data_IF_555623672281
#
_entry.id   IF_555623672281
#
_cell.length_a   1.000
_cell.length_b   1.000
_cell.length_c   1.000
_cell.angle_alpha   90.00
_cell.angle_beta   90.00
_cell.angle_gamma   90.00
#
_symmetry.space_group_name_H-M   'P 1'
#
loop_
_entity.id
_entity.type
_entity.pdbx_description
1 polymer ?
#
# COMPACT_ATOMS: atom_id res chain seq x y z
N UNK A 1 -25.83 -3.34 -4.94
CA UNK A 1 -26.04 -2.03 -5.57
C UNK A 1 -25.18 -1.14 -5.34
N UNK A 2 -24.28 -0.50 -6.33
CA UNK A 2 -23.40 0.25 -5.90
C UNK A 2 -24.11 1.64 -5.60
N UNK A 3 -24.03 2.50 -4.67
CA UNK A 3 -24.65 3.39 -4.63
C UNK A 3 -24.03 4.51 -5.67
N UNK A 4 -24.33 4.79 -6.80
CA UNK A 4 -24.02 5.89 -7.53
C UNK A 4 -23.66 7.73 -6.84
N UNK A 5 -22.68 8.15 -6.80
CA UNK A 5 -22.48 9.65 -6.19
C UNK A 5 -23.54 10.46 -6.59
N UNK A 6 -23.75 11.66 -6.35
CA UNK A 6 -24.46 12.55 -7.30
C UNK A 6 -24.37 13.22 -8.51
N UNK A 7 -22.83 13.18 -8.65
CA UNK A 7 -22.24 13.67 -9.84
C UNK A 7 -22.79 12.27 -10.68
N UNK A 8 -22.48 11.18 -10.61
CA UNK A 8 -22.84 10.22 -11.95
C UNK A 8 -24.26 9.99 -11.81
N UNK A 9 -24.93 10.58 -11.12
CA UNK A 9 -26.43 10.56 -11.25
C UNK A 9 -27.08 11.61 -12.35
N UNK A 10 -26.72 12.43 -11.84
CA UNK A 10 -26.52 13.61 -12.65
C UNK A 10 -26.22 13.28 -14.00
N UNK A 11 -24.94 12.91 -14.59
CA UNK A 11 -24.59 12.19 -15.83
C UNK A 11 -25.42 11.47 -16.50
N UNK A 12 -25.54 10.21 -15.63
CA UNK A 12 -26.68 9.48 -16.24
C UNK A 12 -28.08 9.69 -16.65
N UNK A 13 -28.85 10.15 -15.83
CA UNK A 13 -29.87 11.58 -16.34
C UNK A 13 -29.70 12.65 -17.20
N UNK A 14 -28.76 13.10 -17.58
CA UNK A 14 -28.41 13.48 -18.84
C UNK A 14 -27.87 12.63 -20.20
N UNK A 15 -27.54 11.49 -20.06
CA UNK A 15 -27.23 10.77 -21.21
C UNK A 15 -28.33 9.97 -21.21
N UNK A 16 -29.09 9.47 -20.50
CA UNK A 16 -30.33 9.16 -20.79
C UNK A 16 -31.42 10.06 -21.90
N UNK A 17 -31.13 11.95 -21.37
CA UNK A 17 -31.71 12.30 -21.98
C UNK A 17 -31.48 12.64 -23.31
N UNK A 18 -30.37 12.71 -23.64
CA UNK A 18 -29.12 13.14 -24.71
C UNK A 18 -29.80 11.69 -26.05
N UNK A 19 -29.63 10.11 -25.52
CA UNK A 19 -30.07 9.27 -25.96
C UNK A 19 -31.52 9.81 -26.58
N UNK A 20 -32.63 9.72 -25.68
CA UNK A 20 -33.87 10.33 -25.81
C UNK A 20 -34.30 11.48 -27.33
N UNK A 21 -33.02 12.25 -27.43
CA UNK A 21 -33.34 13.07 -27.68
C UNK A 21 -32.13 13.26 -29.75
N UNK A 22 -31.79 11.58 -29.57
CA UNK A 22 -30.89 11.55 -30.64
C UNK A 22 -29.09 12.60 -30.70
N UNK A 23 -28.61 12.82 -29.64
CA UNK A 23 -27.69 13.17 -29.52
C UNK A 23 -26.54 12.72 -29.09
N UNK A 24 -26.13 12.04 -29.84
CA UNK A 24 -24.89 11.09 -29.62
C UNK A 24 -23.95 11.78 -29.50
N UNK A 25 -23.23 12.88 -30.39
CA UNK A 25 -22.34 13.50 -29.66
C UNK A 25 -22.28 14.25 -28.04
N UNK A 26 -23.75 14.25 -27.37
CA UNK A 26 -23.85 14.56 -26.08
C UNK A 26 -23.65 13.15 -25.20
N UNK A 27 -23.86 12.26 -26.21
CA UNK A 27 -23.83 10.79 -25.24
C UNK A 27 -22.36 10.35 -24.91
N UNK A 28 -21.28 10.28 -26.25
CA UNK A 28 -20.02 10.59 -26.18
C UNK A 28 -18.88 11.17 -25.13
N UNK A 29 -19.74 12.97 -25.01
CA UNK A 29 -18.53 13.52 -24.27
C UNK A 29 -19.36 12.85 -22.92
N UNK A 30 -20.65 12.68 -22.31
CA UNK A 30 -20.25 12.54 -20.90
C UNK A 30 -19.92 10.90 -20.92
N UNK A 31 -19.88 9.72 -21.63
CA UNK A 31 -19.05 8.67 -21.41
C UNK A 31 -17.58 9.31 -21.56
N UNK A 32 -17.28 10.25 -21.92
CA UNK A 32 -15.99 9.95 -22.03
C UNK A 32 -15.10 11.31 -20.93
N UNK A 33 -16.16 12.02 -19.83
CA UNK A 33 -16.14 12.81 -18.81
C UNK A 33 -15.79 12.46 -17.44
N UNK A 34 -15.63 11.09 -17.36
CA UNK A 34 -14.61 10.91 -15.92
C UNK A 34 -13.31 10.60 -16.69
N UNK A 35 -12.82 10.05 -17.59
CA UNK A 35 -11.52 10.00 -17.78
C UNK A 35 -10.63 11.60 -18.43
N UNK A 36 -11.37 12.49 -18.84
CA UNK A 36 -10.94 13.30 -19.19
C UNK A 36 -10.75 14.44 -17.98
N UNK A 37 -11.74 14.06 -17.00
CA UNK A 37 -11.57 14.69 -15.41
C UNK A 37 -10.41 13.96 -14.77
N UNK A 38 -9.89 12.35 -15.07
CA UNK A 38 -8.98 11.79 -14.70
C UNK A 38 -7.89 12.49 -14.89
N UNK A 39 -7.70 12.58 -16.49
CA UNK A 39 -6.32 13.13 -16.83
C UNK A 39 -5.86 14.92 -16.71
N UNK A 40 -7.16 15.79 -16.07
CA UNK A 40 -7.10 17.00 -16.15
C UNK A 40 -6.86 16.99 -14.56
N UNK A 41 -7.04 15.91 -13.53
CA UNK A 41 -6.63 15.97 -12.37
C UNK A 41 -5.13 15.48 -12.18
N UNK A 42 -4.79 14.20 -13.02
CA UNK A 42 -3.67 14.20 -13.20
C UNK A 42 -2.51 15.31 -14.01
N UNK A 43 -2.52 15.92 -14.33
CA UNK A 43 -1.70 17.41 -14.71
C UNK A 43 -1.49 18.23 -13.93
N UNK A 44 -3.49 18.25 -13.12
CA UNK A 44 -2.66 19.57 -12.27
C UNK A 44 -1.27 18.92 -10.73
N UNK A 45 -1.75 18.03 -11.00
CA UNK A 45 -0.18 16.97 -9.95
C UNK A 45 1.04 16.80 -10.71
N UNK A 46 1.25 17.52 -12.18
CA UNK A 46 2.18 17.16 -12.87
C UNK A 46 2.56 15.86 -13.07
N UNK A 47 1.58 15.22 -13.24
CA UNK A 47 2.08 13.67 -13.86
C UNK A 47 1.99 13.89 -15.43
N UNK A 48 2.40 12.86 -16.32
CA UNK A 48 2.68 12.65 -17.63
C UNK A 48 2.29 11.00 -17.61
N UNK A 49 1.84 11.01 -19.21
CA UNK A 49 1.20 9.83 -19.11
C UNK A 49 2.58 8.88 -19.65
N UNK A 50 2.46 7.68 -19.08
CA UNK A 50 3.37 6.47 -19.42
C UNK A 50 3.62 6.05 -20.60
N UNK A 51 2.39 5.81 -21.77
CA UNK A 51 2.72 6.13 -22.92
C UNK A 51 3.29 7.40 -23.50
N UNK A 52 3.46 8.06 -23.20
CA UNK A 52 4.05 9.75 -23.59
C UNK A 52 5.59 9.36 -24.14
N UNK A 53 5.82 9.08 -25.82
CA UNK A 53 7.70 9.53 -26.16
C UNK A 53 7.03 11.20 -26.40
N UNK A 54 8.61 10.96 -27.18
CA UNK A 54 8.73 12.13 -27.66
C UNK A 54 9.32 12.19 -29.11
N UNK A 55 8.62 12.27 -29.66
CA UNK A 55 9.05 11.91 -31.18
C UNK A 55 9.36 10.25 -31.75
N UNK A 56 10.16 10.07 -32.23
CA UNK A 56 10.60 8.31 -32.54
C UNK A 56 11.21 7.56 -31.07
N UNK A 57 11.06 8.57 -29.94
CA UNK A 57 11.48 7.44 -28.39
C UNK A 57 9.96 6.52 -28.13
N UNK A 58 10.94 5.50 -27.50
CA UNK A 58 10.21 4.55 -26.63
C UNK A 58 9.13 5.61 -25.80
N UNK A 59 7.65 4.99 -25.96
CA UNK A 59 6.81 5.30 -24.52
C UNK A 59 8.07 5.30 -22.83
N UNK A 60 7.65 6.36 -22.50
CA UNK A 60 7.83 6.79 -20.82
C UNK A 60 7.95 5.25 -20.15
N UNK A 61 7.31 4.77 -20.03
CA UNK A 61 6.91 3.52 -19.65
C UNK A 61 8.54 2.59 -19.66
N UNK A 62 8.74 2.36 -20.94
CA UNK A 62 10.04 1.36 -21.30
C UNK A 62 10.97 1.91 -20.71
N UNK A 63 11.09 3.35 -20.54
CA UNK A 63 12.27 4.19 -20.15
C UNK A 63 12.88 3.92 -18.61
N UNK A 64 11.16 3.72 -17.79
CA UNK A 64 11.23 3.49 -16.01
C UNK A 64 12.07 2.24 -16.14
N UNK A 65 12.84 1.77 -16.05
CA UNK A 65 13.98 0.67 -15.13
C UNK A 65 13.53 -0.27 -14.17
N UNK A 66 12.78 -0.93 -14.10
CA UNK A 66 12.29 -1.90 -12.34
C UNK A 66 14.03 -1.60 -11.69
N UNK A 67 13.59 -0.94 -10.56
CA UNK A 67 14.62 -0.62 -9.50
C UNK A 67 15.29 -1.73 -8.64
N UNK A 68 14.44 -2.80 -8.77
CA UNK A 68 14.92 -3.99 -8.21
C UNK A 68 16.53 -5.01 -8.50
N UNK A 69 17.44 -4.67 -7.76
CA UNK A 69 18.21 -4.48 -8.63
C UNK A 69 19.11 -5.70 -7.56
N UNK A 70 19.60 -6.83 -8.52
CA UNK A 70 19.98 -7.76 -7.83
C UNK A 70 20.93 -7.96 -6.38
N UNK A 71 21.60 -7.23 -6.73
CA UNK A 71 22.64 -7.00 -4.89
C UNK A 71 22.02 -6.62 -3.72
N UNK A 72 20.65 -5.00 -3.89
CA UNK A 72 19.50 -5.27 -3.55
C UNK A 72 18.21 -5.99 -2.47
N UNK A 73 18.43 -7.01 -3.71
CA UNK A 73 17.74 -8.11 -3.35
C UNK A 73 18.38 -9.54 -2.38
N UNK A 74 19.55 -9.17 -2.67
CA UNK A 74 20.26 -10.16 -1.61
C UNK A 74 20.46 -9.88 -0.29
N UNK A 75 20.87 -8.45 -0.40
CA UNK A 75 21.07 -7.84 0.55
C UNK A 75 20.16 -8.26 2.00
N UNK A 76 18.71 -7.75 1.19
CA UNK A 76 17.42 -7.88 2.13
C UNK A 76 17.50 -9.60 2.63
N UNK A 77 17.56 -10.02 1.31
CA UNK A 77 17.81 -12.08 2.43
C UNK A 77 18.78 -11.61 3.06
N UNK A 78 20.16 -11.50 2.99
CA UNK A 78 20.73 -11.83 4.54
C UNK A 78 20.31 -11.12 5.48
N UNK A 79 19.77 -10.08 5.41
CA UNK A 79 19.27 -8.86 6.43
C UNK A 79 18.05 -9.73 6.76
N UNK A 80 17.54 -10.59 6.57
CA UNK A 80 16.08 -11.26 6.87
C UNK A 80 16.40 -12.46 7.55
N UNK A 81 17.49 -12.92 7.10
CA UNK A 81 18.62 -14.59 7.87
C UNK A 81 19.06 -13.85 9.11
N UNK A 82 19.67 -12.75 9.09
CA UNK A 82 20.65 -12.02 10.37
C UNK A 82 19.40 -12.38 11.26
N UNK A 83 18.57 -11.24 10.86
CA UNK A 83 17.13 -10.92 12.14
C UNK A 83 16.71 -12.50 12.58
N UNK A 84 16.13 -13.21 11.48
CA UNK A 84 15.52 -14.46 12.36
C UNK A 84 16.66 -14.81 12.98
N UNK A 85 17.68 -15.06 12.66
CA UNK A 85 18.69 -16.13 13.31
C UNK A 85 18.76 -15.22 14.96
N UNK A 86 19.13 -13.74 14.77
CA UNK A 86 19.13 -13.58 16.27
C UNK A 86 17.37 -13.39 16.81
N UNK A 87 16.59 -13.35 16.26
CA UNK A 87 15.17 -13.43 16.99
C UNK A 87 15.37 -15.08 17.56
N UNK A 88 15.07 -16.11 16.77
CA UNK A 88 15.61 -17.74 17.22
C UNK A 88 16.77 -17.96 18.50
N UNK A 89 18.16 -17.02 18.20
CA UNK A 89 18.56 -17.53 19.34
C UNK A 89 18.42 -16.67 20.45
N UNK A 90 17.55 -15.72 20.47
CA UNK A 90 18.02 -14.58 21.88
C UNK A 90 16.45 -14.38 22.63
N UNK A 91 15.00 -15.11 21.84
CA UNK A 91 13.49 -14.88 22.29
C UNK A 91 13.61 -16.25 22.77
N UNK A 92 12.58 -16.26 23.53
CA UNK A 92 11.89 -17.60 24.07
C UNK A 92 10.58 -17.87 23.17
N UNK A 93 10.04 -18.43 22.96
CA UNK A 93 9.22 -19.22 22.00
C UNK A 93 7.96 -17.76 22.48
N UNK A 94 7.76 -17.30 23.91
CA UNK A 94 6.14 -16.46 24.33
C UNK A 94 6.67 -15.45 23.85
N UNK A 95 8.33 -14.36 23.83
CA UNK A 95 8.96 -13.53 23.21
C UNK A 95 8.43 -13.37 21.98
N UNK A 96 8.98 -14.50 21.19
CA UNK A 96 8.97 -14.36 19.52
C UNK A 96 7.22 -13.83 19.25
N UNK A 97 6.13 -14.84 19.76
CA UNK A 97 4.77 -14.47 19.67
C UNK A 97 4.60 -13.03 20.29
N UNK A 98 4.79 -12.85 20.92
CA UNK A 98 4.73 -11.12 21.77
C UNK A 98 4.73 -10.07 20.39
N UNK A 99 6.41 -10.65 20.36
CA UNK A 99 6.95 -9.42 19.21
C UNK A 99 6.02 -9.78 17.38
N UNK A 100 5.83 -10.66 17.09
CA UNK A 100 5.26 -11.50 15.69
C UNK A 100 3.60 -10.80 15.60
N UNK A 101 2.82 -11.05 17.12
CA UNK A 101 1.89 -10.33 17.45
C UNK A 101 1.78 -8.76 17.57
N UNK A 102 2.60 -8.08 17.86
CA UNK A 102 2.71 -6.61 17.90
C UNK A 102 3.48 -6.42 16.52
N UNK A 103 4.48 -6.56 15.97
CA UNK A 103 4.94 -5.98 14.55
C UNK A 103 4.71 -6.51 13.23
N UNK A 104 3.74 -7.67 13.49
CA UNK A 104 3.19 -8.40 11.70
C UNK A 104 1.85 -8.50 11.87
N UNK A 105 1.05 -8.81 13.23
CA UNK A 105 0.34 -8.44 13.07
C UNK A 105 -0.79 -7.53 13.61
N UNK A 106 0.09 -6.20 14.01
CA UNK A 106 -0.24 -4.98 14.81
C UNK A 106 -1.43 -5.05 15.94
N UNK A 107 -1.39 -6.43 16.55
CA UNK A 107 -2.42 -6.42 17.39
C UNK A 107 -1.90 -5.60 18.89
N UNK A 108 -2.68 -4.80 19.52
CA UNK A 108 -2.63 -4.28 21.10
C UNK A 108 -2.07 -5.15 22.23
N UNK A 109 -1.58 -4.17 22.54
CA UNK A 109 -1.14 -4.89 24.13
C UNK A 109 -2.52 -5.42 24.78
N UNK A 110 -3.65 -4.38 24.94
CA UNK A 110 -4.28 -5.66 25.53
C UNK A 110 -5.19 -6.31 24.82
N UNK A 111 -5.03 -7.08 23.39
CA UNK A 111 -5.45 -7.96 23.35
C UNK A 111 -4.13 -9.49 23.79
N UNK A 112 -2.96 -8.94 23.48
CA UNK A 112 -2.27 -9.65 23.71
C UNK A 112 -2.15 -9.89 25.25
N UNK A 113 -2.59 -9.24 26.29
CA UNK A 113 -2.47 -9.19 27.37
C UNK A 113 -3.66 -10.59 27.60
N UNK A 114 -4.87 -10.61 26.73
CA UNK A 114 -5.93 -11.65 27.51
C UNK A 114 -5.50 -13.20 26.47
N UNK A 115 -4.84 -12.64 25.40
CA UNK A 115 -3.92 -14.75 25.00
C UNK A 115 -3.28 -14.83 25.85
N UNK A 116 -2.36 -14.43 26.24
CA UNK A 116 -1.05 -14.81 27.29
C UNK A 116 -1.81 -14.52 29.01
N UNK A 117 -3.08 -14.49 28.86
CA UNK A 117 -2.87 -14.37 30.97
C UNK A 117 -2.26 -13.20 31.28
N UNK A 118 -2.15 -12.52 30.61
CA UNK A 118 -0.91 -11.07 31.41
C UNK A 118 -1.67 -9.88 31.19
N UNK A 119 -1.15 -9.04 32.24
CA UNK A 119 -1.65 -7.82 32.29
C UNK A 119 -0.98 -7.15 30.85
N UNK A 120 -1.57 -5.83 30.55
CA UNK A 120 -1.56 -4.81 29.53
C UNK A 120 0.10 -4.89 30.13
N UNK A 121 0.24 -4.22 31.10
CA UNK A 121 1.58 -3.64 31.59
C UNK A 121 3.02 -4.35 31.52
N UNK A 122 2.25 -5.99 31.79
CA UNK A 122 3.66 -6.84 31.49
C UNK A 122 3.98 -7.08 30.28
N UNK A 123 2.75 -6.83 29.06
CA UNK A 123 2.96 -7.84 27.67
C UNK A 123 4.16 -6.17 27.50
N UNK A 124 3.63 -5.13 27.30
CA UNK A 124 4.55 -3.74 27.14
C UNK A 124 6.02 -3.77 28.21
N UNK A 125 5.86 -4.47 28.94
CA UNK A 125 7.63 -4.52 29.23
C UNK A 125 8.05 -5.78 28.51
N UNK A 126 7.44 -6.76 28.78
CA UNK A 126 8.31 -7.82 27.61
C UNK A 126 8.19 -7.37 26.21
N UNK A 127 7.57 -7.12 25.67
CA UNK A 127 8.10 -6.24 24.25
C UNK A 127 9.24 -5.41 23.92
N UNK A 128 8.65 -3.98 25.13
CA UNK A 128 10.21 -3.19 25.36
C UNK A 128 11.36 -4.11 25.48
N UNK A 129 11.59 -4.92 26.70
CA UNK A 129 12.96 -5.42 26.64
C UNK A 129 13.54 -6.72 25.75
N UNK A 130 12.67 -7.12 24.47
CA UNK A 130 12.68 -7.63 23.40
C UNK A 130 13.25 -6.41 22.50
N UNK A 131 12.54 -5.39 22.40
CA UNK A 131 13.57 -4.60 21.26
C UNK A 131 14.55 -4.12 22.19
N UNK A 132 14.73 -3.58 23.24
CA UNK A 132 15.90 -3.87 23.46
C UNK A 132 17.60 -4.41 23.20
N UNK A 133 17.04 -6.45 23.74
CA UNK A 133 18.00 -6.88 23.07
C UNK A 133 18.16 -7.12 22.02
N UNK A 134 17.22 -7.05 20.52
CA UNK A 134 17.18 -7.44 19.57
C UNK A 134 18.44 -5.94 18.97
N UNK A 135 17.69 -4.56 19.55
CA UNK A 135 18.61 -3.58 19.20
C UNK A 135 20.26 -3.36 19.67
N UNK A 136 20.59 -4.02 20.64
CA UNK A 136 21.63 -4.61 21.13
C UNK A 136 22.35 -5.61 20.41
N UNK A 137 21.87 -6.54 19.42
CA UNK A 137 22.63 -7.70 18.80
C UNK A 137 22.62 -6.89 17.19
N UNK A 138 21.47 -6.59 17.01
CA UNK A 138 21.09 -5.80 15.28
C UNK A 138 21.96 -4.70 15.44
N UNK A 139 22.98 -3.70 16.31
CA UNK A 139 23.24 -2.57 15.94
C UNK A 139 24.55 -3.32 15.75
N UNK A 140 24.93 -3.51 14.45
CA UNK A 140 26.25 -3.34 13.55
C UNK A 140 26.15 -1.57 12.97
#
# INVERSE_FOLDING_TARGET
MVDLTKVEQRREEAINKAVLSGDWAKVDNLLNQPYENSCRKDRSYGLRSLDSGSGDTDPLLDTIADNRDALSLLIKKEEIAIIKNAIERLLSERDRKILYGVVLEGKSYSSLSKEFGLTDKTVKRHYERIIEILRKELKN
#
